data_IF_174175637563
#
_entry.id   IF_174175637563
#
_cell.length_a   1.000
_cell.length_b   1.000
_cell.length_c   1.000
_cell.angle_alpha   90.00
_cell.angle_beta   90.00
_cell.angle_gamma   90.00
#
_symmetry.space_group_name_H-M   'P 1'
#
loop_
_entity.id
_entity.type
_entity.pdbx_description
1 polymer ?
#
# COMPACT_ATOMS: atom_id res chain seq x y z
N UNK A 1 -9.81 -9.56 11.57
CA UNK A 1 -8.32 -9.68 12.27
C UNK A 1 -7.76 -10.50 12.83
N UNK A 2 -8.52 -11.26 13.97
CA UNK A 2 -8.13 -11.60 15.25
C UNK A 2 -7.48 -12.92 14.97
N UNK A 3 -7.70 -13.59 14.01
CA UNK A 3 -7.17 -15.08 13.52
C UNK A 3 -5.81 -14.73 12.84
N UNK A 4 -5.05 -13.32 12.95
CA UNK A 4 -3.36 -13.00 13.11
C UNK A 4 -2.96 -12.90 14.02
N UNK A 5 -3.57 -13.06 15.09
CA UNK A 5 -2.82 -12.70 16.30
C UNK A 5 -2.04 -14.46 16.83
N UNK A 6 -0.74 -14.52 17.08
CA UNK A 6 0.11 -15.60 17.73
C UNK A 6 0.46 -15.88 16.50
N UNK A 7 -0.08 -15.87 15.40
CA UNK A 7 0.79 -16.77 14.35
C UNK A 7 2.28 -15.90 13.98
N UNK A 8 2.95 -16.91 13.89
CA UNK A 8 4.66 -17.13 13.68
C UNK A 8 5.01 -17.16 11.98
N UNK A 9 5.73 -16.42 11.82
CA UNK A 9 6.73 -16.43 10.67
C UNK A 9 7.91 -16.05 10.70
N UNK A 10 8.52 -16.47 9.38
CA UNK A 10 10.36 -16.54 9.15
C UNK A 10 10.83 -15.43 8.85
N UNK A 11 9.74 -14.46 8.08
CA UNK A 11 9.74 -12.87 7.75
C UNK A 11 8.84 -12.14 8.12
N UNK A 12 9.50 -10.66 7.98
CA UNK A 12 8.26 -9.58 8.02
C UNK A 12 7.67 -9.55 6.96
N UNK A 13 8.35 -9.67 5.87
CA UNK A 13 7.47 -9.53 4.39
C UNK A 13 6.79 -10.96 4.27
N UNK A 14 6.72 -11.71 4.92
CA UNK A 14 5.88 -13.34 5.15
C UNK A 14 4.29 -13.24 5.67
N UNK A 15 5.00 -12.02 7.26
CA UNK A 15 3.71 -11.20 7.94
C UNK A 15 2.80 -10.36 7.46
N UNK A 16 3.43 -9.62 6.48
CA UNK A 16 3.53 -8.90 5.55
C UNK A 16 2.11 -9.44 4.66
N UNK A 17 2.67 -10.07 3.91
CA UNK A 17 2.01 -10.87 3.11
C UNK A 17 0.17 -11.46 3.84
N UNK A 18 0.66 -12.19 4.75
CA UNK A 18 -0.36 -12.38 5.35
C UNK A 18 -1.70 -11.48 6.15
N UNK A 19 -0.82 -10.48 6.59
CA UNK A 19 -1.72 -9.16 6.92
C UNK A 19 -2.74 -8.97 5.82
N UNK A 20 -1.98 -8.55 4.47
CA UNK A 20 -2.37 -7.73 3.63
C UNK A 20 -3.73 -9.09 2.43
N UNK A 21 -3.69 -10.58 2.62
CA UNK A 21 -4.48 -11.31 2.19
C UNK A 21 -5.63 -11.08 3.12
N UNK A 22 -5.76 -11.07 4.28
CA UNK A 22 -6.62 -11.20 5.46
C UNK A 22 -7.05 -9.29 5.34
N UNK A 23 -6.25 -8.26 5.10
CA UNK A 23 -6.95 -7.16 5.18
C UNK A 23 -7.66 -6.40 4.19
N UNK A 24 -7.16 -6.76 2.97
CA UNK A 24 -7.69 -7.10 1.97
C UNK A 24 -8.94 -6.93 1.94
N UNK A 25 -9.86 -8.53 1.22
CA UNK A 25 -11.59 -8.61 1.18
C UNK A 25 -12.40 -7.59 2.52
N UNK A 26 -11.74 -7.36 3.59
CA UNK A 26 -11.96 -6.84 4.91
C UNK A 26 -12.09 -5.48 4.54
N UNK A 27 -11.49 -4.77 3.11
CA UNK A 27 -11.82 -3.31 3.01
C UNK A 27 -10.68 -2.64 4.05
N UNK A 28 -9.61 -3.20 4.35
CA UNK A 28 -8.31 -2.66 5.45
C UNK A 28 -7.01 -2.77 4.77
N UNK A 29 -6.30 -1.57 4.71
CA UNK A 29 -4.89 -1.40 4.49
C UNK A 29 -3.97 -1.17 5.69
N UNK A 30 -2.85 -1.75 5.91
CA UNK A 30 -1.63 -1.53 6.77
C UNK A 30 -0.71 -0.49 5.71
N UNK A 31 0.43 0.77 6.90
CA UNK A 31 0.98 0.98 6.67
C UNK A 31 2.16 0.82 7.63
N UNK A 32 3.40 0.54 7.20
CA UNK A 32 4.48 0.72 8.73
C UNK A 32 4.78 2.24 8.87
N UNK A 33 4.73 2.26 10.56
CA UNK A 33 4.14 3.19 11.34
C UNK A 33 5.79 3.70 12.35
N UNK A 34 6.33 2.34 12.99
CA UNK A 34 7.28 2.64 13.77
C UNK A 34 8.14 1.42 12.98
N UNK A 35 9.43 1.52 12.86
CA UNK A 35 10.26 0.60 12.94
C UNK A 35 11.50 0.76 13.40
N UNK A 36 11.32 -0.71 14.02
CA UNK A 36 12.90 -1.02 15.01
C UNK A 36 13.30 -2.52 14.78
N UNK A 37 14.90 -2.44 15.18
CA UNK A 37 15.58 -4.06 14.94
C UNK A 37 14.46 -5.29 15.29
N UNK A 38 13.47 -5.53 16.27
CA UNK A 38 12.91 -6.57 16.35
C UNK A 38 11.23 -5.79 16.83
N UNK A 39 10.58 -4.77 15.81
CA UNK A 39 9.69 -4.95 16.20
C UNK A 39 9.01 -3.88 15.17
N UNK A 40 8.14 -3.99 14.21
CA UNK A 40 7.51 -3.10 13.32
C UNK A 40 6.06 -3.36 13.58
N UNK A 41 6.03 -2.09 14.14
CA UNK A 41 4.57 -1.44 13.73
C UNK A 41 3.81 -0.77 12.98
N UNK A 42 2.31 -1.17 12.43
CA UNK A 42 1.72 -0.94 11.41
C UNK A 42 0.69 -0.51 11.94
N UNK A 43 0.06 0.86 11.19
CA UNK A 43 -1.27 1.63 11.13
C UNK A 43 -2.14 1.26 10.21
N UNK A 44 -3.17 1.11 10.09
CA UNK A 44 -4.64 1.73 9.36
C UNK A 44 -3.70 2.92 8.49
N UNK A 45 -3.77 2.72 7.06
CA UNK A 45 -3.49 3.58 5.75
C UNK A 45 -4.63 4.95 6.35
N UNK A 46 -5.72 4.79 6.85
CA UNK A 46 -6.67 6.12 7.10
C UNK A 46 -5.89 6.71 8.03
N UNK A 47 -4.89 6.58 9.05
CA UNK A 47 -4.54 6.70 10.82
C UNK A 47 -3.93 8.29 10.71
N UNK A 48 -4.07 8.59 9.51
CA UNK A 48 -3.19 9.56 9.94
C UNK A 48 -4.43 10.61 10.00
N UNK A 49 -4.19 12.28 9.97
CA UNK A 49 -5.57 13.54 10.24
C UNK A 49 -4.38 14.16 9.01
N UNK A 50 -5.50 14.75 7.94
CA UNK A 50 -4.22 15.36 6.96
C UNK A 50 -4.68 17.21 8.14
N UNK A 51 -3.36 17.08 6.84
CA UNK A 51 -3.09 18.80 7.92
C UNK A 51 -2.69 19.40 6.84
N UNK A 52 -3.54 20.68 6.33
CA UNK A 52 -3.27 21.32 5.35
C UNK A 52 -1.70 22.03 5.41
N UNK A 53 -0.63 22.09 4.39
CA UNK A 53 0.67 22.91 4.42
C UNK A 53 0.48 23.93 3.67
N UNK A 54 -1.09 24.68 2.99
CA UNK A 54 -0.89 25.84 2.96
C UNK A 54 -1.19 27.19 3.58
N UNK A 55 0.02 28.37 3.60
CA UNK A 55 -0.59 29.30 4.07
C UNK A 55 -1.89 29.45 4.20
N UNK A 56 -2.63 30.49 5.33
CA UNK A 56 -3.61 30.86 5.54
C UNK A 56 -4.45 32.53 4.68
N UNK A 57 -2.84 32.76 4.12
CA UNK A 57 -3.20 34.16 3.43
C UNK A 57 -3.67 33.64 1.78
N UNK A 58 -4.06 32.26 1.40
CA UNK A 58 -4.07 32.01 0.06
C UNK A 58 -6.08 32.39 0.15
N UNK A 59 -6.47 32.94 -0.75
CA UNK A 59 -8.18 33.02 -1.10
C UNK A 59 -8.81 31.57 -0.99
N UNK A 60 -9.84 31.46 -0.28
CA UNK A 60 -10.77 29.71 -0.40
C UNK A 60 -10.54 29.83 -1.80
N UNK A 61 -11.00 30.31 -2.97
CA UNK A 61 -11.64 30.34 -4.56
C UNK A 61 -10.31 29.49 -4.79
N UNK A 62 -9.25 29.70 -4.49
CA UNK A 62 -8.18 29.14 -5.18
C UNK A 62 -7.25 28.13 -4.32
N UNK A 63 -8.31 27.77 -3.50
CA UNK A 63 -7.97 26.45 -3.02
C UNK A 63 -8.47 25.14 -2.95
N UNK A 64 -7.72 24.64 -3.49
CA UNK A 64 -8.06 23.14 -4.32
C UNK A 64 -8.35 22.10 -3.35
N UNK A 65 -9.56 21.97 -3.17
CA UNK A 65 -9.78 21.12 -2.21
C UNK A 65 -9.52 19.83 -2.37
N UNK A 66 -8.38 18.97 -0.88
CA UNK A 66 -8.20 18.01 -1.25
C UNK A 66 -9.72 16.86 -0.33
N UNK A 67 -9.42 15.78 -0.98
CA UNK A 67 -10.27 14.73 -1.02
C UNK A 67 -9.95 13.38 -0.03
N UNK A 68 -9.41 13.99 0.61
CA UNK A 68 -8.51 13.23 1.55
C UNK A 68 -9.31 12.09 2.50
N UNK A 69 -8.78 10.86 2.34
CA UNK A 69 -9.55 9.86 3.13
C UNK A 69 -9.18 9.51 4.50
N UNK A 70 -8.23 10.44 5.16
CA UNK A 70 -7.72 10.06 6.43
C UNK A 70 -8.32 10.58 7.28
N UNK A 71 -9.30 9.51 8.37
CA UNK A 71 -9.67 9.62 9.26
C UNK A 71 -9.33 9.79 10.73
N UNK A 72 -7.87 10.16 10.76
CA UNK A 72 -7.06 9.80 12.29
C UNK A 72 -7.28 8.07 12.70
N UNK A 73 -7.44 7.52 12.19
CA UNK A 73 -8.05 5.68 12.56
C UNK A 73 -6.90 5.52 13.23
N UNK A 74 -7.23 5.60 14.70
CA UNK A 74 -6.32 4.86 15.96
C UNK A 74 -5.57 3.33 15.74
N UNK A 75 -6.37 2.59 14.27
CA UNK A 75 -6.05 0.99 14.52
C UNK A 75 -4.87 0.43 14.43
N UNK A 76 -3.89 -0.10 14.65
CA UNK A 76 -2.68 -0.44 14.94
C UNK A 76 -2.54 -2.15 15.17
N UNK A 77 -1.55 -2.93 14.67
CA UNK A 77 -0.96 -4.39 14.83
C UNK A 77 0.71 -3.86 14.96
N UNK A 78 1.06 -4.66 15.62
CA UNK A 78 2.70 -5.22 15.80
C UNK A 78 3.20 -6.00 15.19
N UNK A 79 4.06 -6.08 14.61
CA UNK A 79 5.21 -7.61 13.94
C UNK A 79 6.24 -6.94 14.73
N UNK A 80 6.61 -8.37 15.28
CA UNK A 80 7.69 -8.04 16.61
C UNK A 80 7.86 -9.30 16.86
N UNK A 81 9.80 -9.83 17.02
CA UNK A 81 9.98 -10.94 17.55
C UNK A 81 10.37 -10.36 19.10
N UNK A 82 11.19 -11.71 19.68
CA UNK A 82 11.79 -10.90 21.21
C UNK A 82 13.65 -11.12 20.93
N UNK A 83 13.97 -11.86 20.16
CA UNK A 83 15.45 -11.80 19.88
C UNK A 83 15.65 -11.96 18.30
N UNK A 84 16.82 -11.60 17.58
CA UNK A 84 17.20 -11.68 16.22
C UNK A 84 16.56 -12.85 15.36
N UNK A 85 17.08 -14.07 16.67
CA UNK A 85 16.79 -15.79 15.92
C UNK A 85 15.26 -16.00 16.28
N UNK A 86 14.45 -15.21 17.13
CA UNK A 86 13.08 -15.54 16.89
C UNK A 86 11.80 -15.54 16.02
N UNK A 87 11.12 -16.35 15.41
CA UNK A 87 9.60 -15.94 14.65
C UNK A 87 9.25 -14.77 15.12
N UNK A 88 8.92 -14.11 14.08
CA UNK A 88 8.17 -12.82 14.19
C UNK A 88 6.76 -12.97 14.55
N UNK A 89 6.04 -12.33 15.43
CA UNK A 89 4.77 -12.60 15.38
C UNK A 89 3.79 -11.30 15.43
N UNK A 90 2.54 -11.96 15.00
CA UNK A 90 1.59 -10.63 15.05
C UNK A 90 0.93 -10.40 16.26
N UNK A 91 0.89 -9.32 17.03
CA UNK A 91 0.06 -9.25 18.04
C UNK A 91 -0.80 -7.80 18.28
N UNK A 92 -1.34 -7.84 18.94
CA UNK A 92 -2.26 -6.66 19.08
C UNK A 92 -1.56 -5.37 19.45
N UNK A 93 -2.04 -4.44 19.41
CA UNK A 93 -1.57 -2.84 20.33
C UNK A 93 -1.48 -3.10 21.70
N UNK A 94 -1.10 -2.49 22.28
CA UNK A 94 -1.31 -2.72 23.47
C UNK A 94 -2.25 -1.46 24.10
N UNK A 95 -2.28 -0.80 23.38
CA UNK A 95 -4.01 0.11 23.71
C UNK A 95 -5.25 -0.04 22.87
N UNK A 96 -6.15 -0.18 23.99
CA UNK A 96 -7.46 -1.16 23.46
C UNK A 96 -8.28 0.10 22.13
N UNK A 97 -8.40 1.38 22.69
CA UNK A 97 -8.29 2.34 21.40
C UNK A 97 -7.54 1.94 20.06
N UNK A 98 -6.34 1.46 20.00
CA UNK A 98 -5.67 1.05 18.79
C UNK A 98 -6.44 -0.44 18.60
N UNK A 99 -7.43 -1.43 19.09
CA UNK A 99 -7.61 -2.29 18.05
C UNK A 99 -8.70 -2.09 17.58
N UNK A 100 -9.40 -0.62 17.32
CA UNK A 100 -10.70 -1.01 16.09
C UNK A 100 -10.40 0.01 15.49
N UNK A 101 -11.28 -0.43 14.08
CA UNK A 101 -10.65 1.15 13.43
C UNK A 101 -12.48 1.84 13.19
N UNK A 102 -12.56 3.24 13.07
CA UNK A 102 -12.89 4.28 13.36
C UNK A 102 -13.80 4.75 11.90
N UNK A 103 -13.79 3.99 11.16
CA UNK A 103 -14.07 4.09 9.94
C UNK A 103 -15.00 3.05 8.95
N UNK A 104 -15.41 3.03 8.13
CA UNK A 104 -16.42 1.97 7.35
C UNK A 104 -15.23 1.91 6.37
N UNK A 105 -15.54 0.04 5.86
CA UNK A 105 -14.87 -0.91 4.80
C UNK A 105 -14.56 -0.24 3.59
N UNK A 106 -13.82 0.29 2.84
CA UNK A 106 -13.20 0.78 1.36
C UNK A 106 -12.96 -0.25 0.91
N UNK A 107 -13.42 -0.14 -0.67
CA UNK A 107 -12.98 -1.04 -1.79
C UNK A 107 -11.44 -1.39 -1.71
N UNK A 108 -10.57 -2.36 -1.91
CA UNK A 108 -9.55 -2.38 -2.37
C UNK A 108 -8.83 -1.55 -3.69
N UNK A 109 -9.48 -1.19 -4.60
CA UNK A 109 -9.15 -0.04 -5.54
C UNK A 109 -8.98 1.63 -4.74
N UNK A 110 -9.24 1.69 -3.52
CA UNK A 110 -9.70 2.83 -2.81
C UNK A 110 -7.91 2.97 -1.98
N UNK A 111 -7.13 1.93 -1.86
CA UNK A 111 -6.02 1.65 -1.32
C UNK A 111 -5.05 1.22 -2.40
N UNK A 112 -3.46 2.48 -2.44
CA UNK A 112 -2.85 2.54 -3.42
C UNK A 112 -1.96 1.34 -3.15
N UNK A 113 -1.48 0.57 -2.32
CA UNK A 113 -1.07 -0.55 -1.96
C UNK A 113 -2.06 -1.89 -3.23
N UNK A 114 -3.26 -1.65 -2.81
CA UNK A 114 -3.47 -3.25 -3.37
C UNK A 114 -3.75 -2.78 -4.82
N UNK A 115 -3.69 -1.44 -5.68
CA UNK A 115 -3.53 -1.16 -6.58
C UNK A 115 -2.25 -1.93 -7.25
N UNK A 116 -1.14 -1.05 -6.46
CA UNK A 116 0.15 -1.37 -6.74
C UNK A 116 0.05 -2.65 -6.84
N UNK A 117 0.27 -3.87 -5.78
CA UNK A 117 -0.04 -5.32 -6.03
C UNK A 117 -0.36 -5.77 -7.22
N UNK A 118 -1.52 -5.14 -7.76
CA UNK A 118 -2.18 -5.98 -8.83
C UNK A 118 -1.90 -5.33 -10.07
N UNK A 119 -0.94 -4.17 -10.25
CA UNK A 119 -0.01 -4.00 -11.01
C UNK A 119 1.60 -4.44 -11.23
N UNK A 120 1.99 -4.93 -9.88
CA UNK A 120 3.19 -5.52 -9.75
C UNK A 120 3.39 -7.17 -10.44
N UNK A 121 1.95 -7.48 -10.01
CA UNK A 121 1.69 -9.23 -10.69
C UNK A 121 1.59 -8.88 -12.32
N UNK A 122 1.49 -7.83 -13.14
CA UNK A 122 1.14 -7.54 -14.54
C UNK A 122 2.23 -6.91 -14.82
N UNK A 123 3.31 -6.69 -14.48
CA UNK A 123 4.76 -5.57 -14.82
C UNK A 123 4.89 -6.12 -16.12
N UNK A 124 5.51 -7.38 -16.33
CA UNK A 124 6.03 -7.91 -17.46
C UNK A 124 5.21 -7.70 -18.90
N UNK A 125 3.84 -7.65 -18.50
CA UNK A 125 2.56 -7.73 -19.71
C UNK A 125 2.86 -6.27 -19.70
N UNK A 126 2.60 -5.61 -18.85
CA UNK A 126 2.67 -3.66 -18.83
C UNK A 126 3.71 -3.21 -19.47
N UNK A 127 5.03 -4.02 -19.60
CA UNK A 127 6.49 -3.50 -19.90
C UNK A 127 6.50 -3.67 -21.43
N UNK A 128 5.77 -4.79 -21.80
CA UNK A 128 5.66 -5.52 -22.57
C UNK A 128 5.09 -4.65 -23.52
N UNK A 129 3.75 -4.74 -23.69
CA UNK A 129 2.59 -3.45 -24.30
C UNK A 129 3.76 -2.02 -24.46
N UNK A 130 3.92 -1.66 -23.55
CA UNK A 130 4.66 -0.43 -23.40
C UNK A 130 5.88 -0.25 -25.04
N UNK A 131 6.81 -1.42 -24.49
CA UNK A 131 8.13 -1.35 -25.22
C UNK A 131 7.34 -1.80 -26.63
N UNK A 132 6.02 -2.07 -27.38
CA UNK A 132 5.55 -2.11 -28.37
C UNK A 132 5.10 -0.79 -28.82
N UNK A 133 5.28 -0.03 -27.95
CA UNK A 133 4.85 1.75 -28.49
C UNK A 133 3.33 1.74 -28.01
N UNK A 134 2.52 1.34 -27.14
CA UNK A 134 1.61 1.68 -26.33
C UNK A 134 1.44 2.69 -25.06
N UNK A 135 0.52 3.42 -25.65
CA UNK A 135 0.43 4.24 -24.64
C UNK A 135 -0.34 3.95 -23.11
N UNK A 136 0.05 4.71 -21.92
CA UNK A 136 -0.60 3.83 -20.53
C UNK A 136 -2.16 3.67 -20.55
N UNK A 137 -2.06 4.77 -21.39
CA UNK A 137 -4.31 4.66 -21.44
C UNK A 137 -5.01 3.58 -22.39
N UNK A 138 -3.83 2.54 -23.37
CA UNK A 138 -4.38 2.17 -24.26
C UNK A 138 -3.91 0.94 -23.24
N UNK A 139 -2.50 0.89 -22.75
CA UNK A 139 -2.45 -0.44 -21.87
C UNK A 139 -3.61 -0.67 -20.55
N UNK A 140 -3.82 0.71 -20.18
CA UNK A 140 -5.13 0.03 -19.45
C UNK A 140 -6.19 -0.06 -19.79
N UNK A 141 -6.42 -0.13 -21.36
CA UNK A 141 -7.97 -0.04 -21.46
C UNK A 141 -7.77 -2.09 -21.60
N UNK A 142 -6.42 -2.19 -22.04
CA UNK A 142 -6.21 -3.24 -22.09
C UNK A 142 -6.39 -4.50 -21.20
N UNK A 143 -5.82 -4.40 -20.09
CA UNK A 143 -6.39 -4.37 -19.05
C UNK A 143 -7.37 -5.12 -18.18
N UNK A 144 -8.37 -3.72 -18.19
CA UNK A 144 -9.43 -3.63 -17.89
C UNK A 144 -9.86 -4.55 -18.70
N UNK A 145 -10.23 -4.99 -19.84
CA UNK A 145 -10.84 -6.32 -20.28
C UNK A 145 -10.54 -7.64 -20.22
N UNK A 146 -9.49 -7.94 -19.15
CA UNK A 146 -9.45 -8.90 -18.48
C UNK A 146 -10.70 -9.60 -17.56
N UNK A 147 -11.79 -8.58 -17.33
CA UNK A 147 -12.66 -8.59 -16.30
C UNK A 147 -12.50 -9.01 -14.63
N UNK A 148 -11.35 -8.56 -14.67
CA UNK A 148 -10.59 -8.97 -13.53
C UNK A 148 -10.95 -7.78 -12.05
N UNK A 149 -11.48 -8.14 -10.69
CA UNK A 149 -12.14 -7.81 -9.81
C UNK A 149 -10.54 -6.30 -9.20
N UNK A 150 -9.56 -7.08 -9.10
CA UNK A 150 -8.06 -6.31 -8.99
C UNK A 150 -7.90 -5.54 -10.12
N UNK A 151 -8.05 -5.29 -10.98
CA UNK A 151 -8.19 -3.99 -12.27
C UNK A 151 -8.98 -3.27 -12.12
N UNK A 152 -10.08 -3.18 -11.40
CA UNK A 152 -11.28 -2.36 -11.18
C UNK A 152 -10.83 -1.34 -10.12
N UNK A 153 -10.91 -0.43 -10.92
CA UNK A 153 -10.67 1.16 -10.14
C UNK A 153 -8.92 1.59 -10.33
N UNK A 154 -8.65 0.93 -11.69
CA UNK A 154 -7.11 1.50 -11.61
C UNK A 154 -7.39 2.47 -12.88
N UNK A 155 -5.91 3.58 -12.57
CA UNK A 155 -5.76 4.86 -13.13
C UNK A 155 -5.19 4.99 -14.24
N UNK A 156 -4.91 5.61 -14.95
CA UNK A 156 -3.70 5.35 -16.09
C UNK A 156 -2.58 5.62 -15.64
N UNK A 157 -2.95 6.60 -14.38
CA UNK A 157 -1.52 7.69 -13.64
C UNK A 157 -0.87 6.22 -12.91
N UNK A 158 -1.65 5.15 -12.34
CA UNK A 158 -1.07 4.02 -11.88
C UNK A 158 -0.12 3.32 -12.87
N UNK A 159 -0.66 3.08 -14.08
CA UNK A 159 0.20 2.53 -15.36
C UNK A 159 1.78 3.26 -15.50
N UNK A 160 1.41 4.65 -15.26
CA UNK A 160 2.55 5.37 -15.91
C UNK A 160 3.33 5.31 -14.84
N UNK A 161 3.51 5.50 -13.47
CA UNK A 161 4.08 5.73 -12.06
C UNK A 161 4.73 4.35 -12.52
N UNK A 162 3.71 3.33 -12.69
CA UNK A 162 4.64 1.58 -12.31
C UNK A 162 5.77 1.63 -13.43
N UNK A 163 5.75 2.24 -15.08
CA UNK A 163 6.47 2.26 -15.76
C UNK A 163 7.54 3.17 -15.56
N UNK A 164 7.02 4.44 -15.11
CA UNK A 164 8.45 5.05 -14.68
C UNK A 164 9.07 4.97 -13.41
N UNK A 165 8.80 3.77 -12.87
CA UNK A 165 9.00 3.64 -11.69
C UNK A 165 10.20 2.49 -12.17
N UNK A 166 9.59 1.37 -12.66
CA UNK A 166 10.66 0.47 -13.25
C UNK A 166 11.81 1.00 -14.06
N UNK A 167 11.81 1.54 -15.06
CA UNK A 167 13.02 2.12 -15.94
C UNK A 167 13.66 2.92 -14.86
N UNK A 168 13.33 3.67 -13.65
CA UNK A 168 14.54 4.55 -12.15
C UNK A 168 14.80 3.08 -12.38
N UNK A 169 14.12 2.03 -11.28
CA UNK A 169 14.87 0.70 -11.03
C UNK A 169 16.22 0.21 -11.80
N UNK A 170 15.84 0.07 -13.01
CA UNK A 170 17.12 -0.67 -14.10
C UNK A 170 18.28 0.34 -14.07
N UNK A 171 17.72 1.45 -14.44
CA UNK A 171 18.94 2.72 -14.37
C UNK A 171 19.69 2.64 -13.22
N UNK A 172 19.10 2.55 -12.18
CA UNK A 172 20.16 2.07 -10.48
C UNK A 172 20.80 0.65 -10.66
N UNK A 173 19.98 -0.22 -11.19
CA UNK A 173 20.68 -1.50 -11.43
C UNK A 173 21.61 -1.41 -12.19
N UNK A 174 21.61 -1.07 -13.25
CA UNK A 174 22.74 -1.42 -14.68
C UNK A 174 23.61 -0.30 -14.06
N UNK A 175 23.65 0.56 -12.90
CA UNK A 175 24.76 1.56 -12.60
C UNK A 175 25.43 0.80 -11.62
N UNK A 176 24.41 -0.02 -10.71
CA UNK A 176 25.09 -1.15 -9.70
C UNK A 176 26.33 -1.98 -10.36
N UNK A 177 25.66 -2.63 -11.21
CA UNK A 177 26.75 -3.50 -12.14
C UNK A 177 27.63 -3.37 -12.99
N UNK A 178 28.01 -2.29 -12.68
CA UNK A 178 29.91 -1.41 -13.55
C UNK A 178 31.34 -1.47 -12.65
N UNK A 179 31.02 -2.37 -11.40
CA UNK A 179 32.03 -2.07 -10.57
C UNK A 179 32.23 -3.95 -10.45
#
# INVERSE_FOLDING_TARGET
>A
MDELFGRQFQSVDEARAVIDALAQPLGYNFVKHRVRPNSIEFRCSKGRTYKSQRSDDIPAARRRETSSQMTGCPYRLVVGRQHALSPWVIRRSRSDSANEHNHPMFPSAAHSRYRGMAIEKRMENIMSLYNSGLKPIQILAQLQSENNPDLEGLTRHDIYNAIRKHRQQEELDGLTGKT
#
